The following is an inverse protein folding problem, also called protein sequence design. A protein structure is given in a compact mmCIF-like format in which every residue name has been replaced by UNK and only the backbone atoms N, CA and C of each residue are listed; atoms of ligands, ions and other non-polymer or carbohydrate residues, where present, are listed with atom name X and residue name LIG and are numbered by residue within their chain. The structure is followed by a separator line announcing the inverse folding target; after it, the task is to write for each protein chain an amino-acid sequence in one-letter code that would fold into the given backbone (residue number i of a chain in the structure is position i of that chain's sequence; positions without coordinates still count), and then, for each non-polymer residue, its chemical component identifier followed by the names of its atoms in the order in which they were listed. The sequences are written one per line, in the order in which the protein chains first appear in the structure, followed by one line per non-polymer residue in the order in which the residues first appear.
data_IF_344318139628
#
_entry.id   IF_344318139628
#
_cell.length_a   1.000
_cell.length_b   1.000
_cell.length_c   1.000
_cell.angle_alpha   90.00
_cell.angle_beta   90.00
_cell.angle_gamma   90.00
#
_symmetry.space_group_name_H-M   'P 1'
#
loop_
_entity.id
_entity.type
_entity.pdbx_description
1 polymer ?
#
# COMPACT_ATOMS: atom_id res chain seq x y z
N UNK A 1 -3.24 5.61 16.52
CA UNK A 1 -1.44 5.94 17.28
C UNK A 1 -1.20 6.74 16.23
N UNK A 2 -0.28 8.16 16.73
CA UNK A 2 0.25 8.81 15.92
C UNK A 2 1.89 9.03 15.93
N UNK A 3 2.55 9.08 15.29
CA UNK A 3 4.08 8.80 14.91
C UNK A 3 4.20 9.74 14.32
N UNK A 4 5.41 10.86 14.85
CA UNK A 4 6.02 12.09 14.59
C UNK A 4 6.82 11.62 13.66
N UNK A 5 7.71 11.74 12.69
CA UNK A 5 8.34 11.40 11.58
C UNK A 5 8.40 12.24 10.58
N UNK A 6 9.88 12.54 9.79
CA UNK A 6 10.50 13.65 9.08
C UNK A 6 10.19 12.50 7.99
N UNK A 7 10.98 11.23 8.46
CA UNK A 7 11.11 10.30 7.27
C UNK A 7 10.45 9.27 7.05
N UNK A 8 10.21 8.48 5.76
CA UNK A 8 9.30 6.70 5.84
C UNK A 8 10.45 6.35 7.14
N UNK A 9 11.63 6.26 7.00
CA UNK A 9 12.36 5.33 7.42
C UNK A 9 12.35 5.81 9.42
N UNK A 10 11.93 6.56 9.75
CA UNK A 10 11.99 7.23 10.94
C UNK A 10 10.36 6.31 11.16
N UNK A 11 9.42 6.90 10.49
CA UNK A 11 7.99 6.18 10.68
C UNK A 11 7.98 4.97 11.17
N UNK A 12 8.53 4.15 10.34
CA UNK A 12 8.72 2.37 10.59
C UNK A 12 9.33 2.13 11.84
N UNK A 13 10.32 2.65 12.22
CA UNK A 13 11.14 2.45 13.22
C UNK A 13 10.40 2.89 14.48
N UNK A 14 9.59 3.84 14.35
CA UNK A 14 8.93 3.94 15.85
C UNK A 14 7.66 3.24 15.99
N UNK A 15 7.10 2.34 14.96
CA UNK A 15 5.97 1.38 15.03
C UNK A 15 6.22 0.23 16.21
N UNK A 16 5.42 -0.18 16.49
CA UNK A 16 5.11 -1.36 18.11
C UNK A 16 5.29 -2.44 16.85
N UNK A 17 6.58 -3.56 17.20
CA UNK A 17 6.49 -4.32 16.05
C UNK A 17 4.82 -5.22 15.63
N UNK A 18 4.28 -5.13 16.28
CA UNK A 18 2.85 -5.87 15.65
C UNK A 18 2.46 -5.37 14.33
N UNK A 19 2.95 -3.76 14.36
CA UNK A 19 2.53 -2.68 13.47
C UNK A 19 3.61 -2.95 12.27
N UNK A 20 5.25 -3.16 12.46
CA UNK A 20 6.18 -2.89 11.77
C UNK A 20 6.25 -3.54 11.18
N UNK A 21 5.97 -4.81 11.13
CA UNK A 21 5.91 -6.04 10.79
C UNK A 21 5.38 -6.16 8.90
N UNK A 22 3.86 -6.03 9.45
CA UNK A 22 2.63 -6.09 8.14
C UNK A 22 2.82 -4.78 6.98
N UNK A 23 3.33 -3.65 7.80
CA UNK A 23 2.94 -2.74 7.20
C UNK A 23 4.30 -2.49 6.25
N UNK A 24 6.05 -3.29 7.11
CA UNK A 24 7.11 -3.26 6.11
C UNK A 24 6.65 -4.43 5.07
N UNK A 25 5.69 -5.08 5.54
CA UNK A 25 5.29 -6.34 4.02
C UNK A 25 4.78 -5.73 2.58
N UNK A 26 3.85 -4.54 3.37
CA UNK A 26 3.05 -4.29 2.49
C UNK A 26 4.16 -3.20 1.23
N UNK A 27 5.15 -2.32 2.30
CA UNK A 27 6.01 -1.42 1.64
C UNK A 27 7.03 -2.34 0.67
N UNK A 28 7.52 -3.36 1.35
CA UNK A 28 8.28 -4.30 0.46
C UNK A 28 7.72 -5.16 -1.69
N UNK A 29 6.24 -4.86 -1.16
CA UNK A 29 5.67 -4.78 -2.20
C UNK A 29 5.17 -4.32 -3.46
N UNK A 30 5.36 -2.73 -2.62
CA UNK A 30 5.26 -1.80 -3.48
C UNK A 30 6.91 -1.40 -4.06
N UNK A 31 8.08 -1.79 -2.98
CA UNK A 31 8.84 -1.75 -3.64
C UNK A 31 9.54 -2.71 -5.17
N UNK A 32 9.29 -3.94 -4.78
CA UNK A 32 9.82 -4.40 -5.83
C UNK A 32 8.51 -4.43 -6.82
N UNK A 33 7.35 -4.38 -6.88
CA UNK A 33 7.02 -4.32 -8.64
C UNK A 33 7.33 -2.36 -9.03
N UNK A 34 7.70 -1.65 -7.82
CA UNK A 34 7.43 -0.11 -8.78
C UNK A 34 8.91 0.35 -7.90
N UNK A 35 9.81 -0.38 -7.96
CA UNK A 35 11.15 0.03 -7.72
C UNK A 35 11.84 1.45 -8.02
N UNK A 36 10.65 2.34 -9.03
CA UNK A 36 11.01 3.76 -9.69
C UNK A 36 10.54 4.96 -8.61
N UNK A 37 9.33 4.18 -7.49
CA UNK A 37 8.71 4.58 -6.92
C UNK A 37 9.15 5.98 -5.81
N UNK A 38 8.59 6.59 -5.60
CA UNK A 38 9.33 7.73 -4.44
C UNK A 38 8.11 7.74 -3.29
N UNK A 39 9.38 7.45 -2.26
CA UNK A 39 8.55 7.71 -1.25
C UNK A 39 9.07 9.01 -0.23
N UNK A 40 7.80 9.10 0.51
CA UNK A 40 8.09 10.83 1.37
C UNK A 40 7.18 10.61 2.27
N UNK A 41 7.17 11.65 3.27
CA UNK A 41 6.18 11.33 4.54
C UNK A 41 5.13 12.71 3.66
N UNK A 42 4.49 12.80 2.20
CA UNK A 42 3.62 14.28 1.54
C UNK A 42 2.29 14.31 2.59
N UNK A 43 1.72 13.09 3.58
CA UNK A 43 0.38 13.54 4.31
C UNK A 43 0.75 13.12 5.11
N UNK A 44 1.86 12.95 5.80
CA UNK A 44 2.60 11.81 7.19
C UNK A 44 2.03 10.76 7.62
N UNK A 45 1.91 10.27 6.33
CA UNK A 45 2.18 8.71 6.35
C UNK A 45 3.14 8.57 5.22
N UNK A 46 3.64 7.37 5.00
CA UNK A 46 4.97 6.43 3.82
C UNK A 46 3.65 6.75 2.65
N UNK A 47 4.05 7.41 1.87
CA UNK A 47 3.59 8.00 0.46
C UNK A 47 4.31 7.30 -0.70
N UNK A 48 3.89 6.91 -1.68
CA UNK A 48 4.74 6.38 -2.96
C UNK A 48 4.39 6.70 -3.87
N UNK A 49 5.30 7.64 -4.95
CA UNK A 49 4.56 8.65 -5.91
C UNK A 49 5.04 7.79 -7.03
N UNK A 50 3.87 7.59 -7.72
CA UNK A 50 4.60 7.03 -9.72
C UNK A 50 3.96 7.86 -10.50
N UNK A 51 5.13 8.71 -11.36
CA UNK A 51 5.01 9.60 -12.14
C UNK A 51 4.70 11.00 -11.61
N UNK A 52 5.29 11.49 -10.67
CA UNK A 52 5.01 12.52 -9.95
C UNK A 52 3.83 12.70 -8.96
N UNK A 53 3.03 11.73 -8.78
CA UNK A 53 1.97 11.82 -8.09
C UNK A 53 1.56 11.03 -7.37
N UNK A 54 1.26 11.23 -6.06
CA UNK A 54 0.59 10.02 -5.18
C UNK A 54 -0.26 9.26 -5.59
N UNK A 55 0.58 7.75 -5.48
CA UNK A 55 -0.44 6.07 -5.83
C UNK A 55 -1.25 5.92 -4.59
N UNK A 56 0.51 5.08 -3.58
CA UNK A 56 -0.23 4.82 -2.52
C UNK A 56 0.20 5.29 -1.24
N UNK A 57 -0.31 5.07 0.01
CA UNK A 57 0.27 5.15 0.91
C UNK A 57 0.10 4.52 2.12
N UNK A 58 0.66 4.59 3.14
CA UNK A 58 0.42 3.39 4.29
C UNK A 58 0.14 4.04 5.76
N UNK A 59 -0.81 3.24 6.60
CA UNK A 59 -0.38 4.36 8.36
C UNK A 59 -0.66 3.53 8.70
N UNK A 60 -0.16 3.16 10.11
CA UNK A 60 -0.72 3.01 11.18
C UNK A 60 -1.12 3.77 12.03
N UNK A 61 -2.61 3.11 12.50
CA UNK A 61 -3.56 3.82 13.25
C UNK A 61 -3.77 2.73 14.15
N UNK A 62 -4.88 3.44 15.25
CA UNK A 62 -4.89 3.39 16.32
C UNK A 62 -5.46 1.46 16.76
N UNK A 63 -6.51 1.64 16.04
CA UNK A 63 -7.12 -0.07 15.86
C UNK A 63 -6.79 -1.02 14.94
N UNK A 64 -5.97 -0.50 13.59
CA UNK A 64 -5.72 -1.43 12.23
C UNK A 64 -4.49 -0.35 12.04
N UNK A 65 -4.02 -1.50 10.66
CA UNK A 65 -3.36 -0.14 9.61
C UNK A 65 -4.49 -0.26 8.75
N UNK A 66 -3.68 0.35 7.74
CA UNK A 66 -4.39 0.99 6.37
C UNK A 66 -3.40 1.31 5.14
N UNK A 67 -3.91 1.07 4.08
CA UNK A 67 -3.68 0.85 2.97
C UNK A 67 -4.20 2.04 2.14
N UNK A 68 -3.72 2.60 1.67
CA UNK A 68 -4.64 3.55 0.57
C UNK A 68 -4.06 3.81 -0.75
N UNK A 69 -5.27 3.75 -1.53
CA UNK A 69 -5.05 4.09 -2.62
C UNK A 69 -5.58 5.39 -3.48
N UNK A 70 -4.51 6.41 -3.53
CA UNK A 70 -5.24 7.89 -4.34
C UNK A 70 -5.74 7.58 -5.40
N UNK A 71 -5.61 7.25 -6.80
CA UNK A 71 -6.31 7.11 -7.92
C UNK A 71 -7.73 6.28 -7.08
N UNK A 72 -8.10 6.63 -5.94
CA UNK A 72 -9.42 6.03 -5.65
C UNK A 72 -10.47 5.17 -6.80
N UNK A 73 -10.87 5.76 -7.78
CA UNK A 73 -11.59 4.74 -8.80
C UNK A 73 -11.05 3.83 -9.26
N UNK A 74 -9.80 3.40 -9.02
CA UNK A 74 -9.10 2.26 -9.56
C UNK A 74 -9.58 1.07 -8.70
N UNK A 75 -9.41 1.58 -7.12
CA UNK A 75 -9.94 0.93 -6.28
C UNK A 75 -11.10 -0.38 -6.43
N UNK A 76 -11.99 0.54 -7.24
CA UNK A 76 -13.31 -0.17 -7.81
C UNK A 76 -13.44 -1.63 -8.41
N UNK A 77 -12.15 -1.62 -9.32
CA UNK A 77 -11.97 -3.09 -9.71
C UNK A 77 -11.95 -4.47 -8.90
N UNK A 78 -11.63 -3.81 -7.72
CA UNK A 78 -11.25 -4.68 -6.61
C UNK A 78 -13.22 -5.34 -6.29
N UNK A 79 -14.39 -4.41 -6.43
CA UNK A 79 -15.35 -4.35 -5.79
C UNK A 79 -15.08 -5.55 -5.14
N UNK A 80 -15.52 -6.79 -5.88
CA UNK A 80 -15.85 -7.85 -5.55
C UNK A 80 -14.80 -8.55 -4.60
N UNK A 81 -13.83 -8.67 -4.19
CA UNK A 81 -12.95 -8.95 -3.39
C UNK A 81 -13.20 -7.97 -2.27
N UNK A 82 -13.21 -6.85 -2.25
CA UNK A 82 -13.46 -6.00 -1.10
C UNK A 82 -14.78 -6.21 -0.74
N UNK A 83 -15.62 -6.86 -1.01
CA UNK A 83 -16.96 -6.81 -0.18
C UNK A 83 -17.04 -7.42 1.21
N UNK A 84 -16.18 -8.11 1.49
CA UNK A 84 -15.93 -8.82 3.00
C UNK A 84 -14.55 -8.16 3.90
N UNK A 85 -14.27 -7.43 3.35
CA UNK A 85 -13.30 -6.51 3.87
C UNK A 85 -13.50 -4.91 4.38
N UNK A 86 -12.89 -4.69 5.51
CA UNK A 86 -12.95 -2.82 6.29
C UNK A 86 -12.31 -2.25 5.33
N UNK A 87 -12.87 -1.27 4.87
CA UNK A 87 -12.92 -0.59 3.59
C UNK A 87 -13.48 0.95 3.95
N UNK A 88 -12.82 2.06 2.50
CA UNK A 88 -13.51 3.21 2.66
C UNK A 88 -13.17 3.35 1.33
N UNK A 89 -13.48 4.53 0.44
CA UNK A 89 -13.65 4.72 -0.95
C UNK A 89 -12.21 4.45 -1.12
N UNK A 90 -11.72 4.85 -0.73
CA UNK A 90 -10.09 5.18 -0.68
C UNK A 90 -8.85 4.34 -0.28
N UNK A 91 -9.43 3.18 0.75
CA UNK A 91 -9.13 3.00 1.89
C UNK A 91 -8.99 1.25 1.90
N UNK A 92 -8.27 0.55 2.60
CA UNK A 92 -8.47 -0.45 3.37
C UNK A 92 -7.74 -0.85 4.11
N UNK A 93 -8.30 -1.52 5.37
CA UNK A 93 -8.20 -1.46 6.76
C UNK A 93 -7.89 -3.08 7.21
N UNK A 94 -6.61 -3.15 8.46
CA UNK A 94 -6.43 -4.84 8.24
C UNK A 94 -5.99 -4.29 9.60
N UNK A 95 -6.76 -5.92 10.61
CA UNK A 95 -6.07 -5.69 11.81
C UNK A 95 -4.80 -6.61 12.25
N UNK A 96 -5.05 -7.29 10.75
CA UNK A 96 -3.43 -7.68 11.08
C UNK A 96 -3.48 -8.40 9.41
N UNK A 97 -2.50 -8.64 8.39
CA UNK A 97 -2.29 -9.34 7.43
C UNK A 97 -2.16 -11.00 7.53
N UNK A 98 -3.20 -11.45 6.44
CA UNK A 98 -3.34 -12.50 6.60
C UNK A 98 -2.45 -13.20 5.25
N UNK A 99 -2.37 -14.62 4.38
CA UNK A 99 -2.18 -14.46 3.37
C UNK A 99 -2.64 -14.24 2.10
N UNK A 100 -4.43 -14.48 2.69
CA UNK A 100 -5.40 -14.10 1.20
C UNK A 100 -4.88 -12.22 1.23
N UNK A 101 -4.92 -11.75 2.06
CA UNK A 101 -4.63 -10.51 1.87
C UNK A 101 -3.13 -9.92 1.53
N UNK A 102 -2.31 -10.96 1.33
CA UNK A 102 -1.21 -10.41 0.87
C UNK A 102 -1.26 -10.72 -0.23
N UNK A 103 -2.25 -12.11 -0.71
CA UNK A 103 -2.12 -11.61 -2.51
C UNK A 103 -3.05 -11.05 -3.57
N UNK A 104 -4.07 -10.59 -2.51
CA UNK A 104 -4.81 -9.31 -2.79
C UNK A 104 -4.30 -7.86 -3.28
N UNK A 105 -3.56 -7.42 -2.01
CA UNK A 105 -2.51 -6.22 -2.33
C UNK A 105 -1.64 -6.32 -3.40
N UNK A 106 -1.12 -7.93 -3.21
CA UNK A 106 -0.20 -7.80 -4.75
C UNK A 106 -1.04 -7.58 -5.93
N UNK A 107 -1.69 -8.08 -6.28
CA UNK A 107 -2.90 -7.75 -7.53
C UNK A 107 -3.50 -6.49 -7.57
N UNK A 108 -3.67 -5.73 -6.24
CA UNK A 108 -4.47 -4.11 -6.19
C UNK A 108 -2.64 -3.57 -6.82
N UNK A 109 -1.63 -3.40 -6.28
CA UNK A 109 -0.66 -2.64 -6.32
C UNK A 109 -0.12 -2.96 -7.95
N UNK A 110 0.06 -3.94 -8.14
CA UNK A 110 0.05 -4.31 -9.68
C UNK A 110 -0.60 -3.41 -10.73
N UNK A 111 -2.46 -4.12 -10.70
CA UNK A 111 -3.17 -3.23 -11.60
C UNK A 111 -3.30 -1.81 -11.47
N UNK A 112 -2.77 -0.99 -10.23
CA UNK A 112 -3.23 0.42 -9.90
C UNK A 112 -1.94 0.93 -10.83
N UNK A 113 -0.86 0.75 -10.13
CA UNK A 113 0.28 1.03 -10.84
C UNK A 113 0.22 1.10 -12.26
N UNK A 114 0.06 -0.27 -13.00
CA UNK A 114 -0.13 -0.51 -14.40
C UNK A 114 -1.41 0.11 -15.51
N UNK A 115 -1.98 0.78 -14.20
CA UNK A 115 -3.21 0.85 -15.31
C UNK A 115 -3.02 2.29 -15.24
N UNK A 116 -2.28 3.52 -14.01
CA UNK A 116 -2.33 5.00 -13.35
C UNK A 116 -1.23 4.74 -14.67
N UNK A 117 -0.32 3.80 -14.68
CA UNK A 117 1.25 4.71 -15.40
C UNK A 117 1.02 4.18 -17.04
N UNK A 118 0.77 3.03 -17.28
CA UNK A 118 1.00 2.41 -18.98
C UNK A 118 1.94 1.42 -18.78
N UNK A 119 2.95 1.09 -17.56
CA UNK A 119 4.07 0.47 -18.09
C UNK A 119 4.08 -0.79 -16.95
N UNK A 120 4.57 -1.47 -17.33
CA UNK A 120 4.45 -3.05 -16.64
C UNK A 120 5.59 -2.82 -14.92
N UNK A 121 4.87 -3.71 -13.90
CA UNK A 121 5.58 -3.51 -12.88
C UNK A 121 6.93 -4.76 -13.08
N UNK A 122 8.42 -3.80 -12.34
CA UNK A 122 9.52 -4.75 -12.54
C UNK A 122 9.40 -6.02 -12.50
N UNK A 123 8.52 -6.73 -11.03
CA UNK A 123 8.42 -7.76 -10.76
C UNK A 123 7.03 -8.28 -10.94
N UNK A 124 6.79 -9.29 -12.03
CA UNK A 124 5.54 -9.56 -12.66
C UNK A 124 5.11 -10.92 -11.86
N UNK A 125 4.32 -10.46 -10.22
CA UNK A 125 3.99 -11.27 -9.30
C UNK A 125 3.67 -12.49 -9.73
N UNK A 126 2.74 -12.23 -11.08
CA UNK A 126 1.43 -13.64 -11.39
C UNK A 126 2.18 -13.99 -12.94
N UNK A 127 3.23 -14.01 -13.25
CA UNK A 127 4.16 -14.12 -14.37
C UNK A 127 3.93 -15.69 -15.10
N UNK A 128 4.09 -16.87 -13.89
CA UNK A 128 3.57 -17.88 -14.27
C UNK A 128 2.66 -18.23 -14.87
N UNK A 129 1.07 -17.70 -14.42
CA UNK A 129 0.43 -18.14 -15.09
C UNK A 129 0.22 -18.02 -16.57
#
# INVERSE_FOLDING_TARGET
MHVEATTSHDYFEQLPSDRQMPLARIRQIIRKQWPKAKEDMSYGMPTYHLGGQPVFALASQKNHITFYVMPYDLLSAFKHDLRTRNCGKSCIRFKRLEEGDVDLLERIIMYVGTTYTGEAPKLKMFAKV
#
